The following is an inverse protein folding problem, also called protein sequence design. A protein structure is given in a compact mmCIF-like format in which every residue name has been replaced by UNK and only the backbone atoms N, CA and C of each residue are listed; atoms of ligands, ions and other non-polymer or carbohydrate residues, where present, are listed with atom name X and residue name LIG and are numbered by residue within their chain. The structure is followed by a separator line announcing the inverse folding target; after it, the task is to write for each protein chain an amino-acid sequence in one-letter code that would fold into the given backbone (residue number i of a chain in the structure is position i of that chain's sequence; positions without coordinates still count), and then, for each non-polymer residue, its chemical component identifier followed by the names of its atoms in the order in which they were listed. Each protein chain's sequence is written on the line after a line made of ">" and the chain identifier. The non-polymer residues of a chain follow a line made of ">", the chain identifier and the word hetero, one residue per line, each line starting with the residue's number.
data_IF_612072864183
#
_entry.id   IF_612072864183
#
_cell.length_a   1.000
_cell.length_b   1.000
_cell.length_c   1.000
_cell.angle_alpha   90.00
_cell.angle_beta   90.00
_cell.angle_gamma   90.00
#
_symmetry.space_group_name_H-M   'P 1'
#
loop_
_entity.id
_entity.type
_entity.pdbx_description
1 polymer ?
#
# COMPACT_ATOMS: atom_id res chain seq x y z
N UNK A 1 -45.44 3.05 0.59
CA UNK A 1 -44.56 2.68 0.15
C UNK A 1 -43.83 3.42 1.38
N UNK A 2 -43.65 2.59 2.53
CA UNK A 2 -42.38 2.73 3.50
C UNK A 2 -41.48 2.41 3.74
N UNK A 3 -40.48 3.87 3.31
CA UNK A 3 -39.32 3.71 3.21
C UNK A 3 -38.11 3.10 4.43
N UNK A 4 -37.91 2.14 4.46
CA UNK A 4 -37.32 1.76 5.87
C UNK A 4 -35.36 2.23 6.08
N UNK A 5 -35.42 3.11 6.75
CA UNK A 5 -34.56 4.25 7.27
C UNK A 5 -33.26 2.81 8.16
N UNK A 6 -33.75 1.87 8.45
CA UNK A 6 -32.97 0.95 8.99
C UNK A 6 -31.47 0.51 8.54
N UNK A 7 -31.33 1.08 7.48
CA UNK A 7 -29.71 0.75 6.57
C UNK A 7 -28.83 1.44 7.51
N UNK A 8 -29.30 3.25 8.17
CA UNK A 8 -28.04 3.59 8.45
C UNK A 8 -27.27 2.91 9.44
N UNK A 9 -28.54 2.57 10.62
CA UNK A 9 -27.95 2.64 12.29
C UNK A 9 -26.90 1.72 12.10
N UNK A 10 -27.08 -0.14 11.51
CA UNK A 10 -25.92 -0.95 11.38
C UNK A 10 -24.62 -0.15 11.27
N UNK A 11 -24.46 0.90 10.25
CA UNK A 11 -23.10 1.30 10.15
C UNK A 11 -22.48 2.17 11.17
N UNK A 12 -23.34 2.48 11.67
CA UNK A 12 -22.50 3.43 13.52
C UNK A 12 -22.25 2.37 14.48
N UNK A 13 -22.88 0.87 14.38
CA UNK A 13 -22.16 0.20 15.61
C UNK A 13 -21.24 -0.12 15.47
N UNK A 14 -21.12 -0.45 14.07
CA UNK A 14 -19.65 -1.24 14.20
C UNK A 14 -18.57 0.24 14.00
N UNK A 15 -18.51 0.94 14.29
CA UNK A 15 -17.38 2.07 14.75
C UNK A 15 -17.72 2.10 16.30
N UNK A 16 -18.32 2.14 17.56
CA UNK A 16 -18.53 1.69 18.62
C UNK A 16 -17.59 0.74 19.38
N UNK A 17 -17.80 -0.20 18.18
CA UNK A 17 -17.02 -1.48 19.15
C UNK A 17 -15.51 -1.76 18.86
N UNK A 18 -14.50 -0.85 18.70
CA UNK A 18 -13.33 -1.17 18.84
C UNK A 18 -13.28 -0.44 20.29
N UNK A 19 -12.46 -1.32 21.31
CA UNK A 19 -12.01 -0.88 22.78
C UNK A 19 -11.47 0.41 22.59
N UNK A 20 -11.71 1.21 23.34
CA UNK A 20 -10.46 2.56 23.55
C UNK A 20 -9.32 1.98 23.48
N UNK A 21 -8.87 0.73 24.38
CA UNK A 21 -7.67 0.29 24.36
C UNK A 21 -6.86 0.28 22.73
N UNK A 22 -7.50 0.00 21.80
CA UNK A 22 -6.96 -0.33 20.31
C UNK A 22 -6.52 1.12 20.17
N UNK A 23 -6.54 2.26 21.15
CA UNK A 23 -6.03 3.35 20.37
C UNK A 23 -4.85 4.02 21.03
N UNK A 24 -4.78 3.03 21.95
CA UNK A 24 -3.41 3.80 23.48
C UNK A 24 -2.26 4.11 22.80
N UNK A 25 -1.51 5.18 23.09
CA UNK A 25 -0.26 5.11 22.23
C UNK A 25 0.54 4.41 23.34
N UNK A 26 1.41 3.42 22.54
CA UNK A 26 2.34 2.78 23.19
C UNK A 26 4.14 3.15 22.50
N UNK A 27 5.04 2.74 22.89
CA UNK A 27 6.37 2.66 22.65
C UNK A 27 6.46 1.30 21.27
N UNK A 28 6.92 1.55 19.97
CA UNK A 28 7.58 0.20 19.56
C UNK A 28 9.28 0.16 20.25
N UNK A 29 10.02 -1.08 19.79
CA UNK A 29 11.27 -1.21 20.49
C UNK A 29 12.47 -0.12 19.65
N UNK A 30 11.94 0.19 18.27
CA UNK A 30 13.07 1.23 17.63
C UNK A 30 12.17 2.48 18.56
N UNK A 31 11.54 3.27 19.51
CA UNK A 31 11.58 4.05 19.80
C UNK A 31 9.79 4.77 19.58
N UNK A 32 9.56 4.49 18.61
CA UNK A 32 8.85 5.18 17.89
C UNK A 32 7.67 4.88 17.95
N UNK A 33 6.35 5.71 18.36
CA UNK A 33 4.97 5.87 19.09
C UNK A 33 4.33 4.71 17.80
N UNK A 34 3.30 4.04 18.43
CA UNK A 34 2.33 3.20 17.84
C UNK A 34 1.33 3.18 18.53
N UNK A 35 -0.10 2.57 17.96
CA UNK A 35 -1.03 1.78 18.46
C UNK A 35 -0.69 1.04 19.40
N UNK A 36 -1.39 0.43 20.69
CA UNK A 36 -1.39 -0.66 21.21
C UNK A 36 -2.15 -2.08 20.64
N UNK A 37 -2.57 -1.73 19.65
CA UNK A 37 -3.67 -3.24 18.15
C UNK A 37 -2.13 -3.30 17.64
N UNK A 38 -1.83 -2.49 17.25
CA UNK A 38 -0.47 -2.20 16.42
C UNK A 38 1.01 -3.14 16.89
N UNK A 39 1.14 -3.65 17.27
CA UNK A 39 2.19 -3.91 18.46
C UNK A 39 1.74 -5.01 18.91
N UNK A 40 0.47 -5.40 19.40
CA UNK A 40 -0.21 -6.70 19.89
C UNK A 40 -0.63 -7.40 18.38
N UNK A 41 -0.97 -7.16 17.38
CA UNK A 41 -1.29 -7.60 16.06
C UNK A 41 0.08 -8.21 14.92
N UNK A 42 0.96 -6.97 15.19
CA UNK A 42 2.28 -7.39 14.34
C UNK A 42 3.84 -7.33 15.37
N UNK A 43 3.98 -7.05 16.70
CA UNK A 43 5.04 -6.97 17.62
C UNK A 43 5.67 -5.60 17.21
N UNK A 44 5.75 -4.80 15.50
CA UNK A 44 6.10 -3.88 15.33
C UNK A 44 5.61 -2.78 15.02
N UNK A 45 6.08 -1.36 15.15
CA UNK A 45 5.16 0.20 14.31
C UNK A 45 4.92 -0.47 13.08
N UNK A 46 4.15 0.75 12.58
CA UNK A 46 4.09 0.58 11.18
C UNK A 46 5.06 0.46 9.93
N UNK A 47 5.92 1.52 10.93
CA UNK A 47 7.52 1.98 10.02
C UNK A 47 8.69 0.90 10.21
N UNK A 48 8.52 0.26 11.48
CA UNK A 48 9.34 -1.31 11.61
C UNK A 48 8.73 -2.29 10.46
N UNK A 49 7.25 -2.07 10.16
CA UNK A 49 6.29 -3.30 9.23
C UNK A 49 7.54 -3.12 8.27
N UNK A 50 6.77 -1.46 7.41
CA UNK A 50 7.46 -1.19 6.14
C UNK A 50 8.52 -1.53 6.35
N UNK A 51 9.73 -1.20 6.59
CA UNK A 51 11.38 -1.64 6.88
C UNK A 51 11.04 -2.76 6.43
N UNK A 52 11.15 -3.94 6.99
CA UNK A 52 10.85 -5.63 7.13
C UNK A 52 10.59 -5.81 5.65
N UNK A 53 9.32 -5.14 5.42
CA UNK A 53 9.27 -5.48 3.91
C UNK A 53 10.28 -5.09 2.90
N UNK A 54 10.85 -3.78 3.15
CA UNK A 54 11.65 -3.31 2.18
C UNK A 54 12.79 -4.25 2.43
N UNK A 55 13.09 -4.47 3.46
CA UNK A 55 14.37 -5.52 3.58
C UNK A 55 14.08 -6.75 2.92
N UNK A 56 12.99 -7.35 3.05
CA UNK A 56 12.49 -8.81 2.19
C UNK A 56 12.58 -9.01 0.87
N UNK A 57 12.29 -7.74 0.18
CA UNK A 57 12.35 -7.82 -1.31
C UNK A 57 14.24 -8.22 -2.14
N UNK A 58 13.64 -8.57 -3.34
CA UNK A 58 15.12 -8.58 -3.87
C UNK A 58 16.02 -7.45 -4.21
N UNK A 59 17.13 -7.18 -4.32
CA UNK A 59 17.59 -6.00 -4.79
C UNK A 59 16.98 -5.61 -6.46
N UNK A 60 17.19 -4.43 -6.64
CA UNK A 60 16.20 -3.71 -7.57
C UNK A 60 14.47 -3.82 -7.88
N UNK A 61 14.13 -4.67 -7.00
CA UNK A 61 12.35 -4.17 -7.11
C UNK A 61 11.79 -3.40 -6.77
N UNK A 62 12.78 -2.90 -5.66
CA UNK A 62 12.12 -1.58 -5.14
C UNK A 62 12.00 -0.72 -5.96
N UNK A 63 13.12 -0.44 -6.92
CA UNK A 63 13.43 0.32 -8.35
C UNK A 63 12.70 0.36 -9.08
N UNK A 64 11.86 -1.02 -9.56
CA UNK A 64 10.65 -0.92 -10.57
C UNK A 64 9.56 -0.53 -9.94
N UNK A 65 9.28 -0.81 -8.40
CA UNK A 65 8.36 -0.07 -7.97
C UNK A 65 8.18 1.17 -8.14
N UNK A 66 9.15 2.05 -7.61
CA UNK A 66 9.68 3.61 -7.97
C UNK A 66 9.27 4.61 -9.24
N UNK A 67 9.50 3.06 -10.32
CA UNK A 67 9.91 3.49 -11.63
C UNK A 67 7.74 3.23 -12.08
N UNK A 68 7.45 2.22 -11.96
CA UNK A 68 5.77 2.49 -11.79
C UNK A 68 4.93 3.63 -11.13
N UNK A 69 5.60 4.10 -9.92
CA UNK A 69 4.76 5.20 -9.30
C UNK A 69 5.51 6.75 -9.77
N UNK A 70 6.59 6.57 -10.75
CA UNK A 70 7.55 7.54 -11.35
C UNK A 70 7.98 8.64 -9.92
N UNK A 71 8.57 7.66 -9.01
CA UNK A 71 9.23 8.07 -7.92
C UNK A 71 10.42 7.61 -7.95
N UNK A 72 11.04 8.20 -9.24
CA UNK A 72 12.61 8.46 -9.18
C UNK A 72 13.08 9.99 -9.63
N UNK A 73 14.47 10.01 -9.46
CA UNK A 73 15.09 11.66 -8.98
C UNK A 73 14.68 12.43 -9.91
N UNK A 74 14.34 11.92 -11.09
CA UNK A 74 13.89 12.88 -12.69
C UNK A 74 13.06 13.72 -12.19
N UNK A 75 11.70 13.75 -12.01
CA UNK A 75 10.60 13.68 -11.57
C UNK A 75 10.47 14.66 -10.29
N UNK A 76 10.01 15.79 -9.57
CA UNK A 76 9.58 16.34 -8.51
C UNK A 76 8.56 15.54 -7.95
N UNK A 77 8.56 15.48 -6.50
CA UNK A 77 8.33 14.97 -5.54
C UNK A 77 6.66 15.30 -6.01
N UNK A 78 6.28 16.31 -6.19
CA UNK A 78 4.49 16.86 -6.29
C UNK A 78 4.04 15.62 -7.85
N UNK A 79 4.80 15.14 -8.40
CA UNK A 79 4.29 14.57 -9.67
C UNK A 79 4.45 13.18 -8.87
N UNK A 80 5.10 12.74 -7.62
CA UNK A 80 5.50 11.49 -7.90
C UNK A 80 3.81 10.64 -7.46
N UNK A 81 3.75 9.39 -8.19
CA UNK A 81 1.87 8.52 -7.88
C UNK A 81 1.40 9.55 -9.39
N UNK A 82 1.81 10.13 -9.75
CA UNK A 82 0.77 10.14 -11.51
C UNK A 82 0.46 9.29 -12.16
N UNK A 83 1.18 8.13 -12.14
CA UNK A 83 0.83 6.90 -12.66
C UNK A 83 1.24 5.85 -11.56
N UNK A 84 -0.12 4.56 -11.40
CA UNK A 84 0.28 3.76 -10.82
C UNK A 84 -0.36 2.27 -11.75
N UNK A 85 0.49 2.18 -12.60
CA UNK A 85 0.55 0.77 -13.57
C UNK A 85 1.85 0.42 -14.24
N UNK A 86 2.05 -1.08 -14.43
CA UNK A 86 3.50 -0.88 -14.87
C UNK A 86 2.87 -2.31 -15.87
N UNK A 87 3.05 -1.85 -17.22
CA UNK A 87 2.87 -3.27 -18.33
C UNK A 87 4.55 -4.15 -18.00
N UNK A 88 3.85 -5.45 -18.16
CA UNK A 88 5.91 -6.19 -17.73
C UNK A 88 4.85 -7.78 -19.00
N UNK A 89 5.48 -7.85 -19.80
CA UNK A 89 5.43 -8.91 -20.54
C UNK A 89 6.59 -10.03 -20.17
N UNK A 90 6.52 -11.47 -20.25
CA UNK A 90 7.73 -11.72 -19.83
C UNK A 90 9.09 -11.68 -19.91
N UNK A 91 9.67 -12.78 -18.67
CA UNK A 91 11.24 -12.67 -18.24
C UNK A 91 11.64 -12.08 -16.73
N UNK A 92 12.32 -11.27 -16.89
CA UNK A 92 13.10 -10.71 -15.45
C UNK A 92 11.80 -9.87 -14.96
N UNK A 93 11.52 -8.75 -15.56
CA UNK A 93 10.23 -7.61 -15.11
C UNK A 93 9.04 -8.23 -15.20
N UNK A 94 8.40 -9.64 -15.67
CA UNK A 94 7.06 -10.16 -14.71
C UNK A 94 7.64 -10.59 -13.71
N UNK A 95 8.77 -11.54 -13.32
CA UNK A 95 9.01 -11.93 -12.35
C UNK A 95 9.27 -11.20 -11.36
N UNK A 96 10.23 -9.84 -11.65
CA UNK A 96 9.89 -9.08 -10.21
C UNK A 96 8.85 -8.82 -9.91
N UNK A 97 7.88 -8.36 -10.97
CA UNK A 97 6.34 -8.06 -10.74
C UNK A 97 5.48 -9.12 -9.70
N UNK A 98 6.26 -10.46 -9.62
CA UNK A 98 5.69 -11.19 -9.34
C UNK A 98 5.96 -11.06 -7.61
N UNK A 99 7.08 -10.84 -7.41
CA UNK A 99 7.49 -10.84 -6.09
C UNK A 99 7.45 -9.76 -5.47
N UNK A 100 7.41 -8.36 -5.99
CA UNK A 100 6.25 -7.46 -5.53
C UNK A 100 5.05 -7.66 -5.42
N UNK A 101 3.92 -8.57 -5.65
CA UNK A 101 2.64 -8.74 -5.42
C UNK A 101 2.59 -10.25 -4.35
N UNK A 102 3.48 -10.76 -4.35
CA UNK A 102 4.09 -11.73 -2.92
C UNK A 102 3.80 -10.64 -2.32
N UNK A 103 4.95 -9.67 -1.58
CA UNK A 103 5.23 -9.13 -0.89
C UNK A 103 4.00 -7.72 -0.71
N UNK A 104 3.02 -8.14 -1.22
CA UNK A 104 1.92 -7.21 -0.96
C UNK A 104 2.34 -5.60 -1.46
N UNK A 105 3.02 -5.46 -2.07
CA UNK A 105 3.67 -4.48 -2.81
C UNK A 105 2.61 -3.65 -4.00
N UNK A 106 2.30 -4.79 -4.83
CA UNK A 106 1.43 -4.53 -6.16
C UNK A 106 0.22 -5.54 -6.28
N UNK A 107 -0.36 -5.69 -6.96
CA UNK A 107 -1.43 -6.51 -7.56
C UNK A 107 -1.78 -6.41 -9.40
N UNK A 108 -2.07 -8.23 -9.45
CA UNK A 108 -1.68 -8.39 -10.82
C UNK A 108 -3.12 -7.66 -11.11
N UNK A 109 -3.78 -7.34 -12.21
CA UNK A 109 -4.44 -6.49 -13.19
C UNK A 109 -4.91 -7.90 -14.43
N UNK A 110 -5.57 -7.34 -15.40
CA UNK A 110 -5.81 -8.22 -16.72
C UNK A 110 -4.15 -8.24 -16.79
N UNK A 111 -4.50 -9.29 -17.41
CA UNK A 111 -3.52 -9.92 -18.96
C UNK A 111 -4.34 -8.96 -20.27
N UNK A 112 -3.42 -9.23 -20.93
CA UNK A 112 -3.85 -8.70 -22.62
C UNK A 112 -2.36 -8.63 -23.69
N UNK A 113 -2.68 -8.82 -24.53
CA UNK A 113 -1.63 -8.96 -25.45
C UNK A 113 -0.16 -9.66 -25.05
N UNK A 114 -0.11 -10.55 -24.46
CA UNK A 114 1.09 -11.21 -23.52
C UNK A 114 1.91 -10.32 -22.50
N UNK A 115 1.22 -9.50 -21.98
CA UNK A 115 1.37 -8.55 -20.96
C UNK A 115 0.51 -8.99 -19.89
N UNK A 116 1.09 -8.33 -18.79
CA UNK A 116 0.05 -8.18 -17.40
C UNK A 116 0.55 -7.00 -16.92
N UNK A 117 -1.02 -6.74 -16.47
CA UNK A 117 -0.76 -4.86 -15.72
C UNK A 117 -0.89 -4.95 -14.25
N UNK A 118 0.12 -4.23 -14.19
CA UNK A 118 0.37 -4.35 -12.41
C UNK A 118 0.04 -3.21 -11.67
N UNK A 119 -0.57 -2.87 -10.85
CA UNK A 119 -0.54 -1.90 -10.04
C UNK A 119 -0.08 -1.48 -8.44
N UNK A 120 0.35 -0.56 -8.21
CA UNK A 120 1.07 -0.64 -6.84
C UNK A 120 -0.47 -0.89 -5.64
N UNK A 121 -0.11 -1.03 -4.71
CA UNK A 121 -1.25 -0.90 -3.41
C UNK A 121 -0.80 0.06 -2.44
N UNK A 122 -1.32 0.74 -1.96
CA UNK A 122 -1.44 1.42 -0.99
C UNK A 122 -0.16 1.58 -0.23
N UNK A 123 0.04 0.10 -0.09
CA UNK A 123 1.45 -0.31 0.61
C UNK A 123 2.23 -0.25 -0.18
N UNK A 124 2.49 -0.38 -1.16
CA UNK A 124 3.52 -0.02 -2.66
C UNK A 124 3.82 1.13 -2.42
N UNK A 125 3.03 2.16 -2.61
CA UNK A 125 2.89 3.32 -2.08
C UNK A 125 4.09 4.15 -1.69
N UNK A 126 3.68 3.43 -0.48
CA UNK A 126 4.98 3.59 0.73
C UNK A 126 5.42 3.41 1.21
N UNK A 127 5.97 2.39 0.34
CA UNK A 127 7.19 1.03 0.57
C UNK A 127 8.03 2.03 -0.48
N UNK A 128 7.68 2.77 -1.96
CA UNK A 128 8.22 3.52 -2.36
C UNK A 128 8.45 5.16 -2.21
N UNK A 129 7.90 5.25 -0.86
CA UNK A 129 8.29 6.77 -0.40
C UNK A 129 7.38 7.90 -0.94
N UNK A 130 5.97 7.35 -1.74
CA UNK A 130 5.12 8.67 -1.42
C UNK A 130 4.51 8.89 -0.22
N UNK A 131 4.22 10.51 -0.58
CA UNK A 131 3.59 11.14 0.99
C UNK A 131 1.88 10.57 0.57
N UNK A 132 0.83 11.54 1.49
CA UNK A 132 -0.09 11.02 1.21
C UNK A 132 -0.84 11.45 0.25
N UNK A 133 -0.43 12.92 -0.40
CA UNK A 133 -0.69 13.71 -1.65
C UNK A 133 -0.54 12.79 -2.74
N UNK A 134 0.87 11.86 -3.24
CA UNK A 134 1.41 10.93 -4.09
C UNK A 134 0.36 9.68 -4.16
N UNK A 135 0.04 9.09 -2.71
CA UNK A 135 -0.97 7.87 -2.65
C UNK A 135 -2.15 8.20 -2.94
N UNK A 136 -2.61 9.48 -2.76
CA UNK A 136 -3.94 9.99 -3.14
C UNK A 136 -3.70 9.72 -4.86
N UNK A 137 -3.20 10.23 -5.71
CA UNK A 137 -2.85 10.53 -6.73
C UNK A 137 -2.90 9.45 -7.48
N UNK A 138 -1.66 8.44 -7.15
CA UNK A 138 -1.96 6.90 -7.42
C UNK A 138 -2.81 6.42 -7.18
N UNK A 139 -4.17 6.48 -6.24
CA UNK A 139 -5.31 5.56 -6.49
C UNK A 139 -6.52 5.80 -6.80
N UNK A 140 -6.36 7.27 -7.20
CA UNK A 140 -7.40 7.68 -7.53
C UNK A 140 -7.43 7.37 -8.93
N UNK A 141 -6.72 6.72 -9.99
CA UNK A 141 -6.39 6.39 -11.75
C UNK A 141 -7.10 5.17 -11.98
N UNK A 142 -7.86 4.44 -10.82
CA UNK A 142 -7.90 3.04 -10.47
C UNK A 142 -9.39 2.52 -10.96
N UNK A 143 -10.06 3.81 -12.00
CA UNK A 143 -11.96 3.70 -11.95
C UNK A 143 -11.95 3.07 -13.20
#
# INVERSE_FOLDING_TARGET
>A
MMYDLARNDRAHIANQAAPAFSLIRKFCACGKASTAKQLSQHGKCAACALAAVRDAIMPGDLAKLQHMLGAVKQYPKSKWGWRNYYAAGGGQAHEAMQRLVAAGLATAGRAANEMTYFHATRLGCKAAGLDGAGIKRAMEDQS
#
